data_IF_631829662691
#
_entry.id   IF_631829662691
#
_cell.length_a   1.000
_cell.length_b   1.000
_cell.length_c   1.000
_cell.angle_alpha   90.00
_cell.angle_beta   90.00
_cell.angle_gamma   90.00
#
_symmetry.space_group_name_H-M   'P 1'
#
loop_
_entity.id
_entity.type
_entity.pdbx_description
1 polymer ?
#
# COMPACT_ATOMS: atom_id res chain seq x y z
N UNK A 1 -18.60 7.43 14.27
CA UNK A 1 -17.82 8.14 13.69
C UNK A 1 -16.17 8.16 13.89
N UNK A 2 -15.40 7.23 12.54
CA UNK A 2 -14.16 6.69 13.02
C UNK A 2 -14.68 5.22 12.87
N UNK A 3 -15.17 4.85 12.06
CA UNK A 3 -15.73 3.53 11.64
C UNK A 3 -14.82 3.30 10.47
N UNK A 4 -14.49 1.98 10.00
CA UNK A 4 -14.03 2.01 8.56
C UNK A 4 -14.66 2.50 7.40
N UNK A 5 -16.28 2.69 7.51
CA UNK A 5 -16.90 3.08 5.85
C UNK A 5 -16.67 4.44 6.37
N UNK A 6 -16.07 5.22 7.38
CA UNK A 6 -16.24 6.54 7.54
C UNK A 6 -15.15 7.01 6.19
N UNK A 7 -14.41 6.12 6.14
CA UNK A 7 -12.77 6.63 5.21
C UNK A 7 -12.77 5.50 4.34
N UNK A 8 -13.52 4.43 3.95
CA UNK A 8 -13.21 3.30 2.68
C UNK A 8 -14.36 3.14 2.41
N UNK A 9 -14.45 3.08 0.89
CA UNK A 9 -15.72 2.54 0.20
C UNK A 9 -15.28 1.17 -0.26
N UNK A 10 -15.65 0.16 0.93
CA UNK A 10 -15.19 -1.48 0.60
C UNK A 10 -15.75 -2.44 -0.25
N UNK A 11 -16.46 -1.76 -0.90
CA UNK A 11 -17.07 -2.58 -2.20
C UNK A 11 -16.56 -3.55 -2.68
N UNK A 12 -15.39 -2.72 -3.23
CA UNK A 12 -14.76 -3.63 -4.73
C UNK A 12 -13.39 -4.10 -3.76
N UNK A 13 -13.55 -4.15 -2.60
CA UNK A 13 -12.31 -4.54 -1.65
C UNK A 13 -12.01 -6.13 -1.12
N UNK A 14 -11.61 -6.73 -1.93
CA UNK A 14 -11.81 -8.24 -1.76
C UNK A 14 -11.41 -8.07 0.09
N UNK A 15 -10.52 -7.75 0.14
CA UNK A 15 -10.32 -8.05 1.68
C UNK A 15 -11.08 -7.06 2.74
N UNK A 16 -12.28 -6.61 2.31
CA UNK A 16 -12.94 -5.75 3.45
C UNK A 16 -13.94 -6.82 4.81
N UNK A 17 -13.28 -7.73 4.90
CA UNK A 17 -13.76 -8.91 6.00
C UNK A 17 -12.84 -8.52 7.19
N UNK A 18 -11.81 -7.73 6.83
CA UNK A 18 -10.97 -7.02 7.47
C UNK A 18 -10.93 -6.41 8.78
N UNK A 19 -11.79 -5.48 7.98
CA UNK A 19 -12.79 -4.10 8.36
C UNK A 19 -14.20 -4.75 9.39
N UNK A 20 -14.23 -5.80 9.50
CA UNK A 20 -15.66 -6.50 9.84
C UNK A 20 -15.63 -6.19 11.44
N UNK A 21 -16.37 -5.78 12.08
CA UNK A 21 -16.79 -6.13 13.81
C UNK A 21 -15.97 -5.22 14.14
N UNK A 22 -15.16 -4.24 13.49
CA UNK A 22 -14.34 -3.05 13.68
C UNK A 22 -14.95 -1.97 14.71
N UNK A 23 -15.00 -1.39 15.57
CA UNK A 23 -15.79 -0.24 16.37
C UNK A 23 -14.82 0.86 15.74
N UNK A 24 -13.23 0.96 15.62
CA UNK A 24 -12.43 1.97 15.06
C UNK A 24 -11.66 1.55 13.92
N UNK A 25 -11.45 2.35 12.84
CA UNK A 25 -10.69 1.82 11.79
C UNK A 25 -9.09 1.56 12.32
N UNK A 26 -8.58 1.78 13.00
CA UNK A 26 -7.19 1.76 13.18
C UNK A 26 -7.82 -0.15 14.11
N UNK A 27 -8.36 -0.66 14.39
CA UNK A 27 -8.54 -2.21 15.03
C UNK A 27 -8.34 -2.45 13.93
N UNK A 28 -8.13 -2.55 12.77
CA UNK A 28 -8.04 -3.34 11.72
C UNK A 28 -6.60 -3.47 11.44
N UNK A 29 -5.31 -3.04 12.14
CA UNK A 29 -4.09 -2.99 11.82
C UNK A 29 -3.67 -4.45 13.10
N UNK A 30 -4.67 -4.06 14.51
CA UNK A 30 -4.39 -5.38 15.28
C UNK A 30 -4.87 -7.04 14.39
N UNK A 31 -5.90 -6.63 13.86
CA UNK A 31 -6.42 -7.89 13.14
C UNK A 31 -5.92 -8.27 11.80
N UNK A 32 -4.67 -7.41 11.09
CA UNK A 32 -4.01 -7.76 9.95
C UNK A 32 -2.79 -8.78 10.01
N UNK A 33 -2.52 -9.41 10.81
CA UNK A 33 -1.56 -10.63 11.06
C UNK A 33 -2.47 -11.87 11.27
N UNK A 34 -3.68 -11.90 12.36
CA UNK A 34 -4.51 -12.84 12.00
C UNK A 34 -5.15 -13.40 10.60
N UNK A 35 -5.27 -12.01 10.06
CA UNK A 35 -5.89 -12.17 8.63
C UNK A 35 -5.11 -12.77 8.18
N UNK A 36 -4.10 -12.12 7.54
CA UNK A 36 -3.45 -12.53 6.48
C UNK A 36 -3.17 -13.91 6.98
N UNK A 37 -2.75 -14.64 8.04
CA UNK A 37 -2.50 -15.78 8.27
C UNK A 37 -4.11 -17.02 7.51
N UNK A 38 -4.98 -16.19 7.73
CA UNK A 38 -6.46 -17.48 7.66
C UNK A 38 -6.20 -17.16 5.83
N UNK A 39 -5.98 -15.98 5.73
CA UNK A 39 -6.36 -15.16 3.93
C UNK A 39 -5.57 -16.29 3.29
N UNK A 40 -4.14 -15.73 3.46
CA UNK A 40 -3.08 -15.76 2.38
C UNK A 40 -2.95 -17.95 1.86
N UNK A 41 -3.32 -17.00 0.28
CA UNK A 41 -2.74 -18.39 -0.53
C UNK A 41 -1.34 -17.92 -1.27
N UNK A 42 -0.40 -19.28 -0.61
CA UNK A 42 1.08 -18.82 -0.78
C UNK A 42 0.70 -19.05 -2.18
N UNK A 43 2.10 -18.41 -3.23
CA UNK A 43 1.86 -19.11 -4.76
C UNK A 43 3.39 -18.87 -4.89
N UNK A 44 4.47 -18.40 -4.37
CA UNK A 44 5.98 -18.25 -4.92
C UNK A 44 7.08 -18.88 -4.09
N UNK A 45 6.58 -20.36 -3.47
CA UNK A 45 7.19 -21.11 -3.45
C UNK A 45 8.13 -22.17 -4.06
N UNK A 46 7.55 -21.87 -4.91
CA UNK A 46 8.57 -22.77 -6.55
C UNK A 46 10.12 -21.83 -7.11
N UNK A 47 9.60 -19.91 -6.71
CA UNK A 47 10.44 -19.24 -7.05
C UNK A 47 11.40 -19.13 -6.05
N UNK A 48 10.94 -19.81 -4.52
CA UNK A 48 12.43 -19.37 -3.72
C UNK A 48 13.20 -20.68 -3.61
N UNK A 49 12.63 -22.19 -4.28
CA UNK A 49 13.47 -23.74 -4.17
C UNK A 49 14.45 -23.16 -4.96
N UNK A 50 14.86 -21.63 -5.85
CA UNK A 50 15.85 -21.32 -6.22
C UNK A 50 16.83 -20.10 -5.96
N UNK A 51 16.56 -20.03 -4.62
CA UNK A 51 17.43 -19.08 -3.62
C UNK A 51 16.10 -17.90 -3.31
N UNK A 52 16.57 -17.15 -2.68
CA UNK A 52 16.40 -16.12 -2.06
C UNK A 52 16.17 -14.76 -2.87
N UNK A 53 16.90 -15.05 -3.15
CA UNK A 53 17.22 -13.55 -4.73
C UNK A 53 17.20 -14.35 -6.24
N UNK A 54 16.34 -14.07 -6.75
CA UNK A 54 16.41 -14.95 -8.25
C UNK A 54 17.37 -14.56 -9.15
N UNK A 55 17.66 -15.38 -9.77
CA UNK A 55 19.11 -15.14 -10.54
C UNK A 55 18.39 -14.67 -12.08
N UNK A 56 17.35 -14.82 -12.45
CA UNK A 56 16.45 -14.84 -13.89
C UNK A 56 15.11 -14.37 -13.62
N UNK A 57 14.44 -13.89 -14.72
CA UNK A 57 13.19 -13.62 -14.63
C UNK A 57 12.39 -14.61 -14.94
N UNK A 58 11.15 -14.65 -14.33
CA UNK A 58 10.27 -15.53 -14.06
C UNK A 58 8.92 -15.18 -14.21
N UNK A 59 8.27 -15.79 -15.09
CA UNK A 59 6.95 -15.62 -14.89
C UNK A 59 5.97 -16.86 -14.24
N UNK A 60 5.06 -16.02 -13.50
CA UNK A 60 3.96 -16.83 -12.80
C UNK A 60 2.15 -16.87 -13.35
N UNK A 61 2.35 -17.71 -13.91
CA UNK A 61 0.91 -18.01 -14.74
C UNK A 61 0.00 -19.33 -14.29
N UNK A 62 -1.25 -19.35 -13.61
CA UNK A 62 -1.52 -20.14 -13.40
C UNK A 62 -1.42 -21.39 -12.24
N UNK A 63 -0.72 -20.55 -11.57
CA UNK A 63 0.04 -21.57 -10.17
C UNK A 63 1.51 -22.65 -11.02
N UNK A 64 2.36 -22.16 -11.91
CA UNK A 64 3.23 -22.73 -12.74
C UNK A 64 4.23 -21.46 -13.13
N UNK A 65 5.38 -21.94 -13.06
CA UNK A 65 6.64 -21.18 -12.97
C UNK A 65 7.56 -21.14 -14.60
N UNK A 66 7.46 -20.19 -15.42
CA UNK A 66 7.89 -19.88 -16.64
C UNK A 66 9.48 -19.54 -16.60
N UNK A 67 10.25 -19.96 -16.77
CA UNK A 67 11.82 -18.82 -16.90
C UNK A 67 12.64 -18.90 -18.02
N UNK A 68 12.06 -19.38 -19.52
CA UNK A 68 12.44 -19.35 -20.05
C UNK A 68 11.37 -19.21 -21.71
N UNK A 69 11.53 -18.57 -22.81
CA UNK A 69 10.77 -18.43 -24.35
C UNK A 69 9.81 -17.93 -23.81
N UNK A 70 9.34 -17.07 -23.03
CA UNK A 70 8.18 -15.88 -22.80
C UNK A 70 9.04 -14.59 -23.33
N UNK A 71 8.26 -13.86 -23.97
CA UNK A 71 8.47 -11.89 -24.45
C UNK A 71 7.89 -11.46 -23.35
N UNK A 72 8.17 -10.44 -22.53
CA UNK A 72 7.62 -9.40 -21.68
C UNK A 72 7.56 -8.31 -22.94
N UNK A 73 6.34 -7.96 -23.09
CA UNK A 73 5.90 -5.98 -23.23
C UNK A 73 5.53 -5.46 -21.99
N UNK A 74 6.45 -4.62 -21.29
CA UNK A 74 5.91 -4.18 -20.26
C UNK A 74 5.87 -2.54 -20.84
N UNK A 75 4.34 -2.48 -19.93
CA UNK A 75 3.63 -0.93 -20.05
C UNK A 75 2.89 -0.61 -18.73
N UNK A 76 2.37 0.33 -18.22
CA UNK A 76 1.82 0.89 -16.76
C UNK A 76 0.85 -0.45 -16.83
N UNK A 77 1.40 -1.44 -15.75
CA UNK A 77 1.23 -2.49 -15.52
C UNK A 77 -0.36 -2.32 -14.02
N UNK A 78 -0.05 -1.45 -13.64
CA UNK A 78 -1.33 -0.76 -13.09
C UNK A 78 -2.36 -0.95 -14.14
N UNK A 79 -2.53 -0.17 -14.97
CA UNK A 79 -3.44 0.16 -15.91
C UNK A 79 -3.52 -1.40 -16.87
N UNK A 80 -3.19 -2.38 -16.41
CA UNK A 80 -2.93 -3.60 -17.51
C UNK A 80 -2.27 -3.64 -18.31
N UNK A 81 -1.57 -2.87 -18.49
CA UNK A 81 -0.26 -2.62 -19.85
C UNK A 81 0.78 -4.01 -19.86
N UNK A 82 1.08 -4.55 -19.06
CA UNK A 82 1.71 -6.07 -18.70
C UNK A 82 0.98 -7.02 -19.58
N UNK A 83 1.59 -7.10 -20.91
CA UNK A 83 1.49 -8.44 -21.52
C UNK A 83 3.07 -9.39 -21.60
N UNK A 84 2.33 -10.59 -21.34
CA UNK A 84 3.25 -11.38 -21.16
C UNK A 84 3.26 -12.87 -22.44
N UNK A 85 3.91 -13.22 -23.20
CA UNK A 85 3.88 -14.31 -24.56
C UNK A 85 4.99 -15.56 -23.97
N UNK A 86 4.09 -16.55 -24.39
CA UNK A 86 4.70 -17.84 -24.52
C UNK A 86 4.20 -18.65 -26.05
N UNK A 87 5.17 -18.56 -26.70
CA UNK A 87 5.05 -19.12 -28.06
C UNK A 87 4.08 -17.88 -29.05
N UNK A 88 4.61 -17.11 -29.18
CA UNK A 88 3.44 -15.90 -29.86
C UNK A 88 2.24 -16.05 -28.84
N UNK A 89 1.37 -16.70 -28.13
CA UNK A 89 0.32 -16.54 -27.06
C UNK A 89 0.55 -15.80 -25.59
N UNK A 90 -0.63 -14.78 -26.16
CA UNK A 90 -0.63 -14.08 -24.66
C UNK A 90 -0.85 -15.13 -23.81
N UNK A 91 -0.19 -15.19 -22.08
CA UNK A 91 -0.38 -15.15 -21.28
C UNK A 91 -1.50 -14.27 -20.38
N UNK A 92 -2.54 -13.85 -20.64
CA UNK A 92 -3.48 -12.90 -19.67
C UNK A 92 -3.69 -13.41 -18.64
N UNK A 93 -2.93 -12.26 -17.53
CA UNK A 93 -2.95 -12.17 -15.95
C UNK A 93 -1.57 -12.97 -15.69
N UNK A 94 -0.74 -13.38 -16.57
CA UNK A 94 0.77 -13.75 -16.23
C UNK A 94 1.34 -12.61 -15.23
N UNK A 95 2.01 -13.11 -14.11
CA UNK A 95 2.50 -12.08 -13.13
C UNK A 95 4.28 -12.19 -13.55
N UNK A 96 4.61 -11.15 -13.28
CA UNK A 96 6.87 -10.80 -13.93
C UNK A 96 7.23 -10.52 -12.45
N UNK A 97 8.60 -11.32 -12.22
CA UNK A 97 9.35 -11.56 -11.11
C UNK A 97 10.52 -11.10 -12.22
N UNK A 98 11.38 -9.90 -11.62
CA UNK A 98 12.78 -9.82 -12.58
C UNK A 98 13.72 -10.28 -12.07
N UNK A 99 14.78 -10.22 -12.31
CA UNK A 99 16.40 -11.02 -12.33
C UNK A 99 16.69 -10.10 -10.93
N UNK A 100 17.56 -10.61 -10.08
CA UNK A 100 17.18 -9.55 -8.78
C UNK A 100 16.38 -9.06 -7.60
N UNK A 101 15.07 -9.54 -7.89
CA UNK A 101 13.94 -9.54 -6.91
C UNK A 101 14.18 -10.88 -5.85
N UNK A 102 14.14 -9.94 -4.55
CA UNK A 102 14.09 -10.95 -3.17
C UNK A 102 13.12 -11.28 -2.64
N UNK A 103 13.00 -12.39 -2.42
CA UNK A 103 11.92 -13.34 -1.71
C UNK A 103 12.37 -14.30 -0.25
N UNK A 104 12.39 -13.47 0.70
CA UNK A 104 12.57 -13.65 2.04
C UNK A 104 11.83 -15.16 2.84
N UNK A 105 10.15 -15.23 2.50
CA UNK A 105 9.64 -15.99 3.06
C UNK A 105 8.71 -17.10 1.88
N UNK A 106 8.34 -17.99 2.71
CA UNK A 106 6.89 -18.38 1.23
C UNK A 106 5.83 -18.08 1.33
N UNK A 107 5.49 -17.68 2.83
CA UNK A 107 3.84 -16.77 3.10
C UNK A 107 3.57 -15.92 2.13
N UNK A 108 4.16 -15.75 0.66
CA UNK A 108 3.88 -14.40 0.04
C UNK A 108 3.14 -14.66 -1.01
N UNK A 109 1.97 -14.27 -1.29
CA UNK A 109 0.65 -14.20 -2.20
C UNK A 109 1.13 -13.61 -3.28
N UNK A 110 1.01 -13.67 -4.81
CA UNK A 110 0.65 -12.54 -5.75
C UNK A 110 0.00 -12.69 -6.73
N UNK A 111 -0.74 -11.86 -6.53
CA UNK A 111 -2.03 -11.47 -7.87
C UNK A 111 -1.63 -11.80 -9.11
N UNK A 112 -2.80 -11.31 -10.18
CA UNK A 112 -2.49 -11.79 -11.61
C UNK A 112 -2.04 -10.28 -12.00
N UNK A 113 -0.99 -10.57 -13.11
CA UNK A 113 -0.62 -9.42 -13.96
C UNK A 113 0.43 -8.12 -13.07
N UNK A 114 0.53 -8.83 -11.83
CA UNK A 114 1.88 -8.17 -10.69
C UNK A 114 3.21 -8.13 -11.54
N UNK A 115 3.83 -6.98 -10.94
CA UNK A 115 5.16 -6.88 -11.32
C UNK A 115 5.99 -6.58 -9.77
N UNK A 116 7.23 -7.75 -10.13
CA UNK A 116 8.28 -7.47 -9.24
C UNK A 116 9.26 -6.88 -9.68
N UNK A 117 10.16 -6.06 -9.56
CA UNK A 117 11.42 -5.27 -10.37
C UNK A 117 12.40 -5.51 -9.44
N UNK A 118 13.57 -5.86 -10.14
CA UNK A 118 14.87 -5.73 -9.96
C UNK A 118 15.15 -5.08 -8.37
N UNK A 119 16.08 -5.87 -7.42
CA UNK A 119 16.05 -4.88 -5.69
C UNK A 119 14.97 -5.01 -5.10
N UNK A 120 13.77 -5.51 -5.22
CA UNK A 120 12.31 -5.47 -4.52
C UNK A 120 12.58 -6.51 -3.75
N UNK A 121 12.79 -6.11 -2.21
CA UNK A 121 12.68 -7.41 -1.24
C UNK A 121 11.04 -7.50 -0.70
N UNK A 122 10.97 -8.61 -0.84
CA UNK A 122 9.61 -9.12 0.00
C UNK A 122 9.92 -10.25 1.17
N UNK A 123 9.83 -9.51 2.70
CA UNK A 123 9.97 -10.38 3.56
C UNK A 123 8.67 -10.69 4.27
N UNK A 124 7.90 -11.53 4.44
CA UNK A 124 6.20 -12.21 4.39
C UNK A 124 6.26 -12.27 5.91
N UNK A 125 4.74 -12.31 6.22
CA UNK A 125 3.88 -12.79 5.50
C UNK A 125 3.10 -11.42 5.14
N UNK A 126 3.10 -11.50 3.46
CA UNK A 126 2.44 -10.58 2.27
C UNK A 126 1.35 -11.13 1.25
N UNK A 127 0.72 -10.24 1.18
CA UNK A 127 -0.11 -10.29 -0.54
C UNK A 127 -0.16 -9.14 -0.87
N UNK A 128 0.49 -8.76 -1.80
CA UNK A 128 0.11 -8.59 -3.60
C UNK A 128 -0.99 -8.57 -4.13
N UNK A 129 -1.72 -7.50 -4.15
CA UNK A 129 -3.22 -8.11 -5.34
C UNK A 129 -2.68 -7.80 -6.87
N UNK A 130 -3.88 -7.92 -7.40
CA UNK A 130 -3.47 -8.56 -8.97
C UNK A 130 -3.07 -6.60 -9.87
N UNK A 131 -2.32 -6.63 -10.70
CA UNK A 131 -2.05 -5.43 -11.52
C UNK A 131 -1.36 -4.70 -10.17
N UNK A 132 -0.78 -5.35 -9.48
CA UNK A 132 0.39 -4.02 -8.74
C UNK A 132 1.42 -4.55 -9.11
N UNK A 133 2.06 -3.41 -8.87
CA UNK A 133 3.57 -3.30 -8.82
C UNK A 133 4.62 -3.00 -7.88
N UNK A 134 5.92 -4.05 -7.58
CA UNK A 134 6.67 -3.75 -6.23
C UNK A 134 8.07 -3.45 -6.99
N UNK A 135 7.96 -1.98 -7.16
CA UNK A 135 9.13 -1.39 -7.67
C UNK A 135 10.66 -1.42 -6.95
N UNK A 136 11.21 -0.88 -8.42
CA UNK A 136 12.90 -1.47 -7.50
C UNK A 136 13.15 -0.95 -6.30
N UNK A 137 14.07 -1.73 -5.44
CA UNK A 137 14.32 -0.93 -3.80
C UNK A 137 12.79 -1.22 -3.19
N UNK A 138 11.99 -1.32 -3.18
CA UNK A 138 10.81 -1.77 -2.68
C UNK A 138 11.18 -2.75 -1.52
N UNK A 139 11.08 -2.07 -0.03
CA UNK A 139 11.14 -3.11 0.85
C UNK A 139 9.73 -3.74 1.57
N UNK A 140 9.10 -4.71 1.38
CA UNK A 140 7.73 -4.93 2.00
C UNK A 140 8.15 -5.99 3.31
N UNK A 141 7.54 -5.54 4.38
CA UNK A 141 8.04 -6.70 5.59
C UNK A 141 6.79 -6.81 6.50
N UNK A 142 7.13 -8.17 7.85
CA UNK A 142 6.23 -8.07 8.30
C UNK A 142 4.69 -8.45 7.84
N UNK A 143 3.54 -8.03 8.45
CA UNK A 143 2.30 -8.50 8.19
C UNK A 143 1.71 -7.19 7.03
N UNK A 144 1.97 -7.76 5.80
CA UNK A 144 1.51 -6.53 4.74
C UNK A 144 0.65 -7.08 3.89
N UNK A 145 -0.35 -6.07 3.07
CA UNK A 145 -1.92 -6.31 2.63
C UNK A 145 -1.68 -5.31 1.08
N UNK A 146 -1.18 -5.85 0.86
CA UNK A 146 -1.73 -4.36 -0.95
C UNK A 146 -2.00 -4.80 -1.52
N UNK A 147 -3.40 -4.31 -2.02
CA UNK A 147 -4.65 -4.38 -2.97
C UNK A 147 -4.30 -4.19 -4.46
N UNK A 148 -5.17 -4.74 -4.93
CA UNK A 148 -5.27 -4.25 -6.44
C UNK A 148 -4.82 -2.84 -6.87
N UNK A 149 -4.09 -2.94 -8.34
CA UNK A 149 -3.86 -1.64 -8.87
C UNK A 149 -2.96 -0.68 -7.94
N UNK A 150 -2.16 -1.48 -6.79
CA UNK A 150 -1.05 -0.69 -6.28
C UNK A 150 0.31 -0.19 -6.80
N UNK A 151 0.76 1.17 -5.88
CA UNK A 151 2.58 0.97 -6.59
C UNK A 151 3.21 1.17 -5.20
N UNK A 152 3.91 0.02 -4.57
CA UNK A 152 4.90 -0.20 -3.83
C UNK A 152 6.18 0.26 -4.66
N UNK A 153 6.49 1.56 -4.41
CA UNK A 153 7.27 1.96 -5.30
C UNK A 153 8.69 2.22 -4.93
N UNK A 154 9.61 2.92 -6.05
CA UNK A 154 11.02 3.01 -5.59
C UNK A 154 11.60 3.29 -4.17
N UNK A 155 12.32 2.88 -3.78
CA UNK A 155 13.09 2.81 -2.30
C UNK A 155 11.82 2.81 -1.08
N UNK A 156 10.42 2.22 -1.15
CA UNK A 156 9.58 2.66 -0.63
C UNK A 156 9.52 1.13 0.67
N UNK A 157 9.54 1.38 1.85
CA UNK A 157 9.41 0.58 2.97
C UNK A 157 7.58 0.67 3.24
N UNK A 158 7.29 -0.51 3.29
CA UNK A 158 6.17 -0.83 3.97
C UNK A 158 6.33 -2.24 5.05
N UNK A 159 5.88 -1.97 6.20
CA UNK A 159 6.09 -2.56 7.36
C UNK A 159 4.63 -2.40 7.84
N UNK A 160 3.72 -4.11 8.19
CA UNK A 160 2.52 -3.69 8.90
C UNK A 160 1.58 -2.90 8.77
N UNK A 161 1.10 -2.76 7.17
CA UNK A 161 0.53 -2.23 6.63
C UNK A 161 -0.38 -2.25 5.92
N UNK A 162 -1.71 -1.76 5.69
CA UNK A 162 -2.41 -1.77 4.27
C UNK A 162 -2.65 -0.64 3.45
N UNK A 163 -2.64 -0.95 2.08
CA UNK A 163 -3.46 -0.87 0.92
C UNK A 163 -4.27 -1.42 0.33
N UNK A 164 -5.52 -0.26 0.32
CA UNK A 164 -6.93 -0.85 -0.71
C UNK A 164 -5.99 -0.08 -2.23
N UNK A 165 -7.00 -0.45 -3.02
CA UNK A 165 -6.81 -0.66 -4.07
C UNK A 165 -6.83 0.87 -5.06
N UNK A 166 -5.69 0.96 -5.96
CA UNK A 166 -5.28 2.01 -6.81
C UNK A 166 -4.36 3.16 -5.69
N UNK A 167 -4.22 2.76 -4.60
CA UNK A 167 -3.02 3.26 -3.65
C UNK A 167 -1.67 3.48 -4.31
N UNK A 168 -0.89 4.55 -3.85
CA UNK A 168 0.21 4.92 -4.19
C UNK A 168 1.02 5.22 -3.75
N UNK A 169 2.25 4.53 -3.55
CA UNK A 169 3.76 4.94 -2.36
C UNK A 169 4.55 5.24 -3.99
N UNK A 170 4.71 5.78 -4.39
CA UNK A 170 5.70 5.59 -5.38
C UNK A 170 7.25 5.87 -5.43
N UNK A 171 7.17 6.39 -4.66
CA UNK A 171 9.07 7.20 -4.37
C UNK A 171 9.02 7.20 -2.85
N UNK A 172 10.72 6.55 -2.38
CA UNK A 172 11.30 7.12 -1.20
C UNK A 172 10.51 7.10 -0.17
N UNK A 173 8.74 6.52 -0.15
CA UNK A 173 8.18 6.63 1.11
C UNK A 173 8.12 5.86 2.26
N UNK A 174 7.84 5.68 3.44
CA UNK A 174 7.81 4.99 4.36
C UNK A 174 6.22 5.00 5.32
N UNK A 175 6.07 3.87 4.76
CA UNK A 175 4.51 3.17 5.67
C UNK A 175 4.45 2.32 6.89
N UNK A 176 4.56 2.63 7.73
CA UNK A 176 5.10 2.01 8.77
C UNK A 176 2.98 1.90 10.13
N UNK A 177 2.59 0.68 10.13
CA UNK A 177 1.51 0.35 11.13
C UNK A 177 0.30 1.04 10.24
N UNK A 178 0.03 1.47 9.00
CA UNK A 178 -0.69 2.74 8.48
C UNK A 178 -1.86 1.78 7.46
N UNK A 179 -2.60 2.75 7.20
CA UNK A 179 -4.10 2.22 6.28
C UNK A 179 -4.27 3.41 5.47
N UNK A 180 -3.66 2.83 4.37
CA UNK A 180 -4.07 3.88 2.85
C UNK A 180 -5.28 3.50 2.37
N UNK A 181 -6.58 4.37 1.89
CA UNK A 181 -7.65 4.12 1.41
C UNK A 181 -7.67 4.16 -0.30
N UNK A 182 -8.03 3.73 -0.81
CA UNK A 182 -8.83 3.75 -2.44
C UNK A 182 -8.35 4.74 -2.48
N UNK A 183 -7.32 4.86 -4.12
CA UNK A 183 -6.49 6.06 -4.77
C UNK A 183 -5.67 7.58 -4.20
N UNK A 184 -5.47 6.63 -2.82
CA UNK A 184 -4.28 7.05 -2.11
C UNK A 184 -3.25 7.71 -3.08
N UNK A 185 -2.66 9.03 -2.69
CA UNK A 185 -1.55 8.83 -2.95
C UNK A 185 -0.29 9.77 -2.65
N UNK A 186 0.41 8.81 -2.19
CA UNK A 186 1.75 9.77 -1.17
C UNK A 186 3.00 10.71 -2.28
N UNK A 187 3.17 11.82 -2.19
CA UNK A 187 3.97 12.24 -2.34
C UNK A 187 5.33 11.58 -2.14
N UNK A 188 6.56 12.22 -3.24
CA UNK A 188 7.48 11.35 -3.11
C UNK A 188 8.39 12.06 -1.76
N UNK A 189 8.56 11.11 -0.93
CA UNK A 189 9.45 11.02 0.17
C UNK A 189 8.31 11.11 1.25
N UNK A 190 7.00 11.07 0.99
CA UNK A 190 6.35 11.17 2.64
C UNK A 190 6.30 9.88 3.52
N UNK A 191 6.28 10.28 4.81
CA UNK A 191 6.47 9.46 5.51
C UNK A 191 5.59 9.46 6.57
N UNK A 192 5.34 8.30 6.99
CA UNK A 192 4.26 7.63 8.10
C UNK A 192 5.01 7.49 9.71
N UNK A 193 5.35 8.67 10.26
CA UNK A 193 5.48 8.07 11.61
C UNK A 193 5.17 7.17 12.32
N UNK A 194 5.24 6.33 13.14
CA UNK A 194 4.35 5.26 14.05
C UNK A 194 4.59 5.09 15.00
N UNK A 195 5.85 5.61 15.71
CA UNK A 195 6.41 5.62 17.28
C UNK A 195 6.55 6.91 17.52
N UNK A 196 5.56 7.45 18.47
CA UNK A 196 5.73 8.68 19.42
C UNK A 196 7.40 8.52 20.63
N UNK A 197 7.89 10.02 20.53
CA UNK A 197 9.40 10.12 20.71
C UNK A 197 9.33 9.53 22.06
N UNK A 198 8.49 9.51 22.91
CA UNK A 198 7.91 9.15 24.01
C UNK A 198 8.07 7.33 24.65
N UNK A 199 7.37 6.76 23.13
CA UNK A 199 7.74 5.46 23.46
C UNK A 199 5.77 4.95 23.90
N UNK A 200 5.51 5.93 24.11
CA UNK A 200 4.09 5.72 25.04
C UNK A 200 2.90 5.60 23.95
N UNK A 201 1.82 4.85 24.38
CA UNK A 201 0.86 4.34 23.54
C UNK A 201 0.29 6.01 22.70
N UNK A 202 0.09 5.39 21.91
CA UNK A 202 -0.88 6.83 21.04
C UNK A 202 -2.35 6.76 21.17
N UNK A 203 -2.62 8.12 21.44
CA UNK A 203 -3.93 8.20 21.44
C UNK A 203 -4.28 9.26 20.35
N UNK A 204 -6.09 8.87 20.12
CA UNK A 204 -6.24 9.97 18.98
C UNK A 204 -7.24 11.03 19.43
N UNK A 205 -6.42 12.56 19.12
CA UNK A 205 -7.70 13.22 18.85
C UNK A 205 -8.54 13.52 18.18
N UNK A 206 -9.97 13.54 18.17
CA UNK A 206 -11.02 14.10 17.65
C UNK A 206 -12.13 15.26 18.06
N UNK A 207 -12.03 16.60 17.58
CA UNK A 207 -12.02 17.55 18.35
C UNK A 207 -11.59 17.46 19.60
N UNK A 208 -12.90 17.71 20.65
CA UNK A 208 -12.37 17.37 22.25
C UNK A 208 -12.26 16.08 22.73
N UNK A 209 -12.83 14.77 22.33
CA UNK A 209 -12.66 13.96 22.26
C UNK A 209 -11.44 13.29 22.20
N UNK A 210 -10.40 12.79 23.41
CA UNK A 210 -9.51 11.54 23.00
C UNK A 210 -9.71 9.98 23.28
N UNK A 211 -9.51 9.53 22.42
CA UNK A 211 -9.66 8.02 22.20
C UNK A 211 -8.23 7.07 22.51
N UNK A 212 -8.32 6.28 23.81
CA UNK A 212 -7.43 5.51 23.83
C UNK A 212 -7.45 4.29 22.61
N UNK A 213 -6.20 4.02 22.07
CA UNK A 213 -5.44 2.90 20.82
C UNK A 213 -5.45 2.03 21.02
N UNK A 214 -5.03 1.73 22.23
CA UNK A 214 -4.10 0.24 22.78
C UNK A 214 -3.04 0.19 22.02
N UNK A 215 -2.61 0.83 21.10
CA UNK A 215 -1.36 0.75 20.10
C UNK A 215 -0.25 1.66 20.49
N UNK A 216 1.23 0.97 20.82
CA UNK A 216 2.49 1.40 20.94
C UNK A 216 2.75 2.58 19.59
N UNK A 217 2.57 1.31 18.56
CA UNK A 217 2.92 1.82 17.32
C UNK A 217 1.56 2.09 15.87
N UNK A 218 1.47 3.21 15.74
CA UNK A 218 0.24 3.33 14.91
C UNK A 218 0.71 4.71 14.29
N UNK A 219 0.81 4.76 12.53
CA UNK A 219 1.28 5.36 11.65
C UNK A 219 -0.28 6.65 11.53
N UNK A 220 -0.93 6.33 10.42
CA UNK A 220 -1.57 6.88 9.79
C UNK A 220 -3.17 6.18 9.57
N UNK A 221 -3.83 6.59 9.17
CA UNK A 221 -5.08 6.35 8.64
C UNK A 221 -5.46 6.84 7.47
N UNK A 222 -5.24 6.91 6.21
CA UNK A 222 -5.21 8.14 5.11
C UNK A 222 -7.24 7.52 4.21
N UNK A 223 -7.87 8.17 4.48
CA UNK A 223 -8.94 7.95 3.48
C UNK A 223 -9.09 7.57 2.42
N UNK A 224 -9.81 7.35 1.37
CA UNK A 224 -10.01 7.45 0.15
C UNK A 224 -9.60 8.85 -0.39
N UNK A 225 -8.65 8.73 -1.51
CA UNK A 225 -8.65 10.05 -2.69
C UNK A 225 -7.35 10.82 -1.18
N UNK A 226 -7.31 10.51 -0.05
CA UNK A 226 -6.04 11.48 0.17
C UNK A 226 -4.85 11.57 -0.68
N UNK A 227 -4.34 12.65 -0.53
CA UNK A 227 -3.45 13.18 -1.57
C UNK A 227 -2.21 13.96 -0.64
N UNK A 228 -1.23 12.95 -0.81
CA UNK A 228 0.01 14.36 0.18
C UNK A 228 1.24 14.81 -0.78
N UNK A 229 1.65 15.78 -0.86
CA UNK A 229 2.19 16.36 -1.03
C UNK A 229 3.75 15.96 -1.14
N UNK A 230 5.24 15.99 -1.91
CA UNK A 230 6.05 15.80 -1.68
C UNK A 230 7.18 15.75 -0.09
N UNK A 231 7.88 15.55 0.78
CA UNK A 231 8.17 15.32 1.79
C UNK A 231 7.18 15.65 3.18
N UNK A 232 6.37 15.18 2.74
CA UNK A 232 5.49 15.46 3.96
C UNK A 232 5.55 14.09 4.99
N UNK A 233 5.30 14.71 6.03
CA UNK A 233 5.37 13.49 7.44
C UNK A 233 4.04 13.76 8.29
N UNK A 234 3.56 12.79 8.07
CA UNK A 234 2.35 12.29 9.43
C UNK A 234 2.91 12.15 10.57
N UNK A 235 2.34 12.40 12.31
CA UNK A 235 3.46 11.95 12.87
C UNK A 235 2.11 10.36 13.60
N UNK A 236 2.47 10.01 14.35
CA UNK A 236 2.22 8.85 14.85
C UNK A 236 0.52 9.32 15.54
N UNK A 237 -0.35 8.31 15.02
CA UNK A 237 -1.75 8.70 14.99
C UNK A 237 -2.63 9.56 13.60
N UNK A 238 -1.68 10.26 13.03
CA UNK A 238 -2.41 11.19 11.71
C UNK A 238 -4.10 10.23 11.35
N UNK A 239 -5.00 10.75 11.43
CA UNK A 239 -6.19 9.42 10.72
C UNK A 239 -6.96 11.36 9.80
N UNK A 240 -7.14 11.10 8.35
CA UNK A 240 -7.30 11.93 7.29
C UNK A 240 -8.57 11.32 6.70
N UNK A 241 -9.85 12.05 7.10
CA UNK A 241 -10.60 11.70 6.10
C UNK A 241 -10.43 11.28 4.69
N UNK A 242 -11.81 11.00 4.52
CA UNK A 242 -12.02 10.85 2.47
C UNK A 242 -11.64 12.38 1.93
N UNK A 243 -10.43 12.53 0.90
CA UNK A 243 -10.04 13.58 -0.07
C UNK A 243 -9.36 14.52 0.21
N UNK A 244 -8.92 14.70 1.77
CA UNK A 244 -7.89 15.23 2.32
C UNK A 244 -6.57 15.55 1.40
N UNK A 245 -6.18 16.85 1.64
CA UNK A 245 -5.00 17.43 0.64
C UNK A 245 -3.90 17.65 2.03
N UNK A 246 -2.40 17.17 1.68
CA UNK A 246 -1.47 17.87 2.34
C UNK A 246 -0.69 18.34 1.45
N UNK A 247 -0.50 19.97 1.92
CA UNK A 247 0.73 20.49 1.65
C UNK A 247 2.38 19.88 1.41
N UNK A 248 3.63 20.10 0.49
CA UNK A 248 4.40 19.22 0.72
C UNK A 248 5.17 19.94 1.78
N UNK A 249 6.22 19.41 2.07
CA UNK A 249 6.64 19.65 3.14
C UNK A 249 6.01 20.16 4.75
N UNK A 250 4.76 19.31 4.64
CA UNK A 250 3.79 19.57 5.92
C UNK A 250 4.15 18.51 6.86
N UNK A 251 4.41 19.06 8.19
CA UNK A 251 3.95 18.32 8.89
C UNK A 251 2.71 18.11 9.51
N UNK A 252 2.15 16.56 9.74
CA UNK A 252 0.64 16.47 9.41
C UNK A 252 0.78 15.99 11.67
N UNK A 253 -0.16 17.10 12.59
CA UNK A 253 -0.49 16.73 13.40
C UNK A 253 -1.12 15.16 13.73
N UNK A 254 -0.87 14.67 14.79
CA UNK A 254 -1.36 13.06 15.19
C UNK A 254 -3.02 13.12 15.80
N UNK A 255 -3.82 13.68 14.52
CA UNK A 255 -4.88 14.68 14.96
C UNK A 255 -6.29 13.71 14.05
N UNK A 256 -7.35 13.84 14.34
CA UNK A 256 -8.20 13.64 13.24
C UNK A 256 -8.72 14.59 12.32
N UNK A 257 -8.35 14.57 10.97
CA UNK A 257 -8.90 15.82 10.33
C UNK A 257 -10.37 15.08 9.54
N UNK A 258 -11.11 15.98 9.13
CA UNK A 258 -12.26 15.72 8.45
C UNK A 258 -12.15 15.98 6.77
N UNK A 259 -13.38 14.78 6.39
CA UNK A 259 -13.03 14.82 5.10
C UNK A 259 -12.55 16.22 3.80
N UNK A 260 -12.26 16.42 3.11
CA UNK A 260 -11.76 16.93 2.01
C UNK A 260 -11.04 18.48 2.92
N UNK A 261 -10.22 18.53 3.98
CA UNK A 261 -9.30 19.31 4.59
C UNK A 261 -8.41 19.26 3.89
N UNK A 262 -7.74 20.55 3.87
CA UNK A 262 -6.60 21.05 3.11
C UNK A 262 -5.50 21.45 4.68
N UNK A 263 -4.47 20.53 4.42
CA UNK A 263 -3.57 20.97 6.02
C UNK A 263 -2.33 21.01 5.03
N UNK A 264 -1.58 22.23 5.89
CA UNK A 264 -0.66 23.11 5.82
C UNK A 264 -0.67 24.01 4.41
N UNK A 265 0.47 24.43 3.86
CA UNK A 265 0.59 25.86 3.43
C UNK A 265 0.06 27.52 4.21
N UNK A 266 1.26 28.00 3.60
CA UNK A 266 0.70 29.05 4.41
C UNK A 266 -0.27 29.87 3.91
N UNK A 267 -1.28 30.79 4.16
CA UNK A 267 -2.45 31.43 3.39
C UNK A 267 -2.69 32.01 2.41
N UNK A 268 -2.30 30.73 1.16
CA UNK A 268 -2.79 30.74 0.00
C UNK A 268 -3.86 29.86 -0.20
N UNK A 269 -4.97 30.87 -0.02
CA UNK A 269 -6.04 30.19 -0.73
C UNK A 269 -6.17 30.05 -2.59
N UNK A 270 -6.27 28.40 -1.87
CA UNK A 270 -6.82 27.59 -3.49
C UNK A 270 -7.65 28.45 -4.61
N UNK A 271 -7.55 29.55 -5.53
CA UNK A 271 -8.72 29.37 -6.02
C UNK A 271 -8.70 28.19 -7.02
N UNK A 272 -9.81 27.43 -6.86
CA UNK A 272 -9.80 26.43 -7.61
C UNK A 272 -10.94 27.23 -9.27
N UNK A 273 -9.47 26.86 -10.44
CA UNK A 273 -10.45 27.31 -11.25
C UNK A 273 -11.34 26.09 -11.61
N UNK A 274 -13.08 26.75 -11.55
CA UNK A 274 -13.97 26.04 -12.71
C UNK A 274 -13.30 25.74 -14.09
N UNK A 275 -13.52 24.90 -14.75
CA UNK A 275 -13.63 24.91 -15.63
C UNK A 275 -14.71 25.25 -16.40
N UNK A 276 -15.24 26.19 -16.91
CA UNK A 276 -15.98 26.78 -17.79
C UNK A 276 -15.70 25.98 -19.14
N UNK A 277 -17.23 24.89 -18.61
CA UNK A 277 -17.58 24.47 -20.51
C UNK A 277 -17.76 25.51 -21.14
N UNK A 278 -17.51 25.73 -22.29
CA UNK A 278 -17.52 26.71 -23.06
C UNK A 278 -17.32 25.87 -24.65
#
# INVERSE_FOLDING_TARGET
MLKAEDFFELREFVHKELFKDTQFVWEALSKLKPYIKSTITPNIALLRKKGIMLTKTSVLYKNKIIDKGFKVEYNDAVKGGLKVFLKGKELKGASVFYAGAILFDDNISVGEGAVVEPGALINGPAIIGNNTEVRHGAYIRGNCLVGDRCVVGHTTEMKNSLMLNDAKAGHFAYIGDSILGSNVNLGAGTKLANLKLSGSEIKLKAGEKTYNTGLRKFGAILGDDVQTGCNTVTNPGAVLGKGCLVYPNTSVQGIYYPERSVIGGSDRKLKRKRNAAG
#
